data_IF_987537776246
#
_entry.id   IF_987537776246
#
_cell.length_a   1.000
_cell.length_b   1.000
_cell.length_c   1.000
_cell.angle_alpha   90.00
_cell.angle_beta   90.00
_cell.angle_gamma   90.00
#
_symmetry.space_group_name_H-M   'P 1'
#
loop_
_entity.id
_entity.type
_entity.pdbx_description
1 polymer ?
#
# COMPACT_ATOMS: atom_id res chain seq x y z
N UNK A 1 -10.62 36.87 -20.23
CA UNK A 1 -10.09 35.92 -20.16
C UNK A 1 -10.10 35.06 -18.44
N UNK A 2 -10.84 34.60 -18.75
CA UNK A 2 -11.09 33.18 -17.26
C UNK A 2 -9.86 32.51 -17.30
N UNK A 3 -9.24 32.80 -15.50
CA UNK A 3 -8.06 32.25 -14.85
C UNK A 3 -8.39 30.64 -14.70
N UNK A 4 -7.40 30.06 -15.65
CA UNK A 4 -7.96 28.68 -14.48
C UNK A 4 -7.21 28.26 -13.49
N UNK A 5 -7.78 28.24 -12.33
CA UNK A 5 -7.04 28.10 -10.87
C UNK A 5 -7.28 26.57 -10.97
N UNK A 6 -6.20 26.36 -11.15
CA UNK A 6 -5.79 24.97 -10.91
C UNK A 6 -5.87 24.51 -9.47
N UNK A 7 -6.78 24.40 -9.07
CA UNK A 7 -7.21 23.88 -7.68
C UNK A 7 -6.02 23.27 -6.94
N UNK A 8 -5.26 23.48 -6.40
CA UNK A 8 -4.35 22.30 -5.77
C UNK A 8 -5.70 21.72 -4.19
N UNK A 9 -6.56 20.99 -4.43
CA UNK A 9 -7.24 20.30 -3.35
C UNK A 9 -6.75 20.50 -2.39
N UNK A 10 -7.70 21.00 -1.37
CA UNK A 10 -7.28 21.15 0.08
C UNK A 10 -7.29 19.75 0.77
N UNK A 11 -5.88 19.80 1.76
CA UNK A 11 -5.98 18.31 2.21
C UNK A 11 -6.80 17.76 3.06
N UNK A 12 -8.21 18.50 3.15
CA UNK A 12 -9.38 17.90 3.76
C UNK A 12 -10.05 17.54 2.80
N UNK A 13 -9.96 17.78 1.38
CA UNK A 13 -10.57 17.24 0.36
C UNK A 13 -9.84 15.82 -0.51
N UNK A 14 -8.46 15.99 -0.26
CA UNK A 14 -7.47 15.13 -0.54
C UNK A 14 -8.02 13.35 0.81
N UNK A 15 -8.44 14.26 1.91
CA UNK A 15 -8.53 12.79 3.04
C UNK A 15 -9.75 12.39 2.81
N UNK A 16 -10.86 13.26 2.20
CA UNK A 16 -11.92 12.87 2.33
C UNK A 16 -12.05 12.15 0.95
N UNK A 17 -11.03 12.03 -0.27
CA UNK A 17 -10.95 11.54 -1.19
C UNK A 17 -10.52 9.66 -0.81
N UNK A 18 -9.74 9.95 0.51
CA UNK A 18 -9.00 8.38 0.42
C UNK A 18 -9.37 7.68 1.43
N UNK A 19 -10.34 8.60 2.33
CA UNK A 19 -11.62 8.03 3.07
C UNK A 19 -12.83 7.40 2.10
N UNK A 20 -13.14 8.24 0.86
CA UNK A 20 -14.01 7.20 -0.18
C UNK A 20 -13.45 6.18 -0.33
N UNK A 21 -12.69 6.19 -0.66
CA UNK A 21 -11.83 4.81 -1.50
C UNK A 21 -11.29 3.46 -0.38
N UNK A 22 -11.48 3.85 0.93
CA UNK A 22 -10.87 3.17 1.93
C UNK A 22 -12.45 2.57 2.31
N UNK A 23 -13.71 3.35 2.34
CA UNK A 23 -15.48 2.97 2.15
C UNK A 23 -15.68 2.17 1.34
N UNK A 24 -15.38 2.43 -0.11
CA UNK A 24 -15.29 1.85 -1.09
C UNK A 24 -14.97 0.11 -1.01
N UNK A 25 -13.74 -0.10 -0.12
CA UNK A 25 -13.22 -1.54 -0.31
C UNK A 25 -13.89 -1.80 0.99
N UNK A 26 -14.18 -1.59 1.88
CA UNK A 26 -14.67 -2.24 2.87
C UNK A 26 -16.36 -2.97 2.42
N UNK A 27 -17.24 -1.67 1.75
CA UNK A 27 -18.61 -1.85 1.18
C UNK A 27 -18.13 -3.12 -0.02
N UNK A 28 -16.59 -3.62 -0.41
CA UNK A 28 -16.03 -4.47 -1.46
C UNK A 28 -15.73 -6.14 -0.78
N UNK A 29 -16.07 -5.77 0.38
CA UNK A 29 -15.58 -7.19 1.27
C UNK A 29 -14.10 -7.21 1.74
N UNK A 30 -13.22 -6.17 0.98
CA UNK A 30 -11.92 -6.10 1.15
C UNK A 30 -11.67 -5.55 2.64
N UNK A 31 -10.67 -6.54 3.34
CA UNK A 31 -10.36 -6.34 4.88
C UNK A 31 -8.92 -5.20 4.44
N UNK A 32 -9.51 -4.15 5.19
CA UNK A 32 -8.33 -2.90 5.43
C UNK A 32 -8.03 -2.32 6.97
N UNK A 33 -8.40 -3.69 7.84
CA UNK A 33 -7.98 -3.11 8.67
C UNK A 33 -5.99 -3.31 9.08
N UNK A 34 -5.87 -2.45 9.57
CA UNK A 34 -4.06 -2.09 9.67
C UNK A 34 -3.65 -1.58 8.55
N UNK A 35 -4.48 -1.13 7.50
CA UNK A 35 -4.00 -0.22 6.04
C UNK A 35 -3.89 0.84 6.38
N UNK A 36 -2.60 1.49 6.26
CA UNK A 36 -2.69 2.96 6.59
C UNK A 36 -3.40 4.16 5.41
N UNK A 37 -3.32 3.51 4.55
CA UNK A 37 -3.49 4.02 2.98
C UNK A 37 -4.41 3.21 2.13
N UNK A 38 -5.54 4.18 1.45
CA UNK A 38 -6.38 3.26 0.47
C UNK A 38 -6.44 4.00 -0.65
N UNK A 39 -6.34 3.21 -1.96
CA UNK A 39 -6.08 3.78 -3.21
C UNK A 39 -7.48 3.22 -3.76
N UNK A 40 -8.11 3.74 -4.63
CA UNK A 40 -9.19 3.17 -5.29
C UNK A 40 -9.24 3.66 -7.14
N UNK A 41 -9.38 2.41 -7.85
CA UNK A 41 -9.21 2.62 -9.59
C UNK A 41 -10.38 2.02 -9.99
N UNK A 42 -11.25 2.60 -10.95
CA UNK A 42 -12.09 1.89 -11.71
C UNK A 42 -11.28 1.18 -13.14
N UNK A 43 -11.25 0.24 -13.73
CA UNK A 43 -10.92 0.05 -15.07
C UNK A 43 -11.44 -0.92 -15.61
N UNK A 44 -12.17 -0.38 -16.72
CA UNK A 44 -12.83 -1.39 -17.58
C UNK A 44 -13.98 -2.57 -16.45
N UNK A 45 -14.48 -1.96 -15.64
CA UNK A 45 -15.57 -2.64 -15.12
C UNK A 45 -15.25 -3.37 -13.76
N UNK A 46 -13.74 -3.69 -13.68
CA UNK A 46 -13.57 -4.09 -12.36
C UNK A 46 -12.75 -2.88 -11.64
N UNK A 47 -13.33 -2.93 -9.93
CA UNK A 47 -12.38 -2.12 -9.15
C UNK A 47 -10.97 -2.80 -8.77
N UNK A 48 -9.70 -1.81 -8.89
CA UNK A 48 -8.64 -2.33 -8.06
C UNK A 48 -8.42 -1.24 -6.92
N UNK A 49 -8.52 -2.01 -5.85
CA UNK A 49 -8.53 -1.48 -4.50
C UNK A 49 -6.50 -1.43 -4.29
N UNK A 50 -6.11 -0.71 -3.88
CA UNK A 50 -4.62 -0.28 -3.86
C UNK A 50 -4.31 -0.03 -1.93
N UNK A 51 -4.24 -1.36 -1.30
CA UNK A 51 -4.09 -1.17 0.62
C UNK A 51 -2.49 -0.40 0.98
N UNK A 52 -1.93 -0.01 1.57
CA UNK A 52 -0.68 0.44 2.22
C UNK A 52 -0.52 0.37 3.06
N UNK A 53 -0.13 -1.10 3.59
CA UNK A 53 0.65 -1.70 5.16
C UNK A 53 1.67 -1.25 5.58
N UNK A 54 1.83 -1.42 7.13
CA UNK A 54 2.81 -0.65 7.28
C UNK A 54 4.44 -1.35 6.74
N UNK A 55 4.32 -3.00 6.43
CA UNK A 55 5.05 -3.72 5.68
C UNK A 55 5.31 -4.70 4.31
N UNK A 56 3.80 -4.09 3.73
CA UNK A 56 3.51 -4.85 2.16
C UNK A 56 2.83 -3.62 1.82
N UNK A 57 2.36 -3.83 1.03
CA UNK A 57 1.56 -2.86 -0.31
C UNK A 57 0.37 -4.18 -0.68
N UNK A 58 -0.97 -4.59 -0.59
CA UNK A 58 -2.24 -4.94 -1.35
C UNK A 58 -2.77 -4.57 -2.57
N UNK A 59 -2.54 -5.72 -4.10
CA UNK A 59 -3.46 -4.93 -4.80
C UNK A 59 -4.85 -5.81 -5.31
N UNK A 60 -5.78 -5.52 -4.81
CA UNK A 60 -6.89 -6.01 -4.12
C UNK A 60 -7.72 -5.48 -5.71
N UNK A 61 -8.03 -6.84 -6.92
CA UNK A 61 -9.00 -5.90 -7.81
C UNK A 61 -10.57 -7.35 -7.35
N UNK A 62 -11.60 -6.51 -7.81
CA UNK A 62 -12.85 -7.26 -7.58
C UNK A 62 -13.83 -7.26 -8.82
N UNK A 63 -13.12 -7.22 -9.86
CA UNK A 63 -14.03 -7.94 -10.95
C UNK A 63 -13.10 -8.82 -11.89
N UNK A 64 -14.06 -9.21 -13.00
CA UNK A 64 -13.44 -10.47 -13.76
C UNK A 64 -12.66 -9.49 -15.16
N UNK A 65 -11.32 -9.55 -14.44
CA UNK A 65 -10.20 -9.26 -15.67
C UNK A 65 -10.55 -10.53 -16.95
N UNK A 66 -11.29 -9.78 -18.19
CA UNK A 66 -11.47 -11.04 -19.25
C UNK A 66 -11.13 -12.58 -18.93
N UNK A 67 -11.77 -13.38 -19.54
CA UNK A 67 -11.73 -14.72 -19.75
C UNK A 67 -10.86 -15.69 -18.59
N UNK A 68 -10.63 -15.02 -17.79
CA UNK A 68 -9.78 -15.77 -15.99
C UNK A 68 -11.14 -15.27 -15.02
N UNK A 69 -11.97 -16.32 -14.63
CA UNK A 69 -12.72 -15.75 -13.43
C UNK A 69 -11.92 -15.78 -11.92
N UNK A 70 -11.37 -14.66 -11.46
CA UNK A 70 -10.47 -14.81 -10.52
C UNK A 70 -10.94 -13.01 -9.73
N UNK A 71 -11.21 -12.78 -8.59
CA UNK A 71 -10.87 -11.52 -7.33
C UNK A 71 -9.33 -11.48 -7.48
N UNK A 72 -8.51 -11.24 -8.03
CA UNK A 72 -6.97 -11.49 -7.60
C UNK A 72 -6.37 -10.10 -6.82
N UNK A 73 -6.09 -10.96 -5.68
CA UNK A 73 -5.07 -10.02 -4.85
C UNK A 73 -3.47 -10.42 -4.65
N UNK A 74 -3.07 -9.43 -5.13
CA UNK A 74 -1.09 -9.37 -5.02
C UNK A 74 -0.35 -8.65 -4.19
N UNK A 75 0.43 -8.83 -3.33
CA UNK A 75 0.92 -9.02 -2.02
C UNK A 75 2.30 -8.48 -2.59
N UNK A 76 2.84 -7.37 -2.44
CA UNK A 76 4.04 -6.59 -2.49
C UNK A 76 4.56 -6.32 -1.25
N UNK A 77 5.88 -7.02 -0.80
CA UNK A 77 6.54 -6.90 0.54
C UNK A 77 6.93 -5.30 0.43
N UNK A 78 7.72 -4.45 0.89
CA UNK A 78 8.14 -2.97 1.17
C UNK A 78 9.33 -3.42 0.77
N UNK A 79 9.98 -4.85 0.98
CA UNK A 79 11.67 -4.63 0.63
C UNK A 79 11.94 -4.61 -0.63
N UNK A 80 10.82 -5.39 -1.36
CA UNK A 80 10.74 -5.48 -2.82
C UNK A 80 10.58 -4.54 -3.77
N UNK A 81 10.46 -3.07 -3.05
CA UNK A 81 9.86 -1.83 -3.37
C UNK A 81 11.10 -1.06 -3.62
N UNK A 82 11.89 -0.70 -4.44
CA UNK A 82 13.05 -0.21 -4.92
C UNK A 82 12.70 1.54 -4.77
N UNK A 83 11.69 2.18 -5.56
CA UNK A 83 11.04 3.72 -5.74
C UNK A 83 9.80 3.66 -5.54
N UNK A 84 9.21 4.75 -5.85
CA UNK A 84 7.56 5.18 -6.06
C UNK A 84 7.78 6.16 -6.61
N UNK A 85 6.73 6.84 -7.35
CA UNK A 85 7.13 7.80 -8.11
C UNK A 85 5.51 8.16 -8.21
N UNK A 86 4.80 9.43 -8.45
CA UNK A 86 3.49 9.98 -8.97
C UNK A 86 3.66 10.82 -10.37
N UNK A 87 2.65 10.37 -11.04
CA UNK A 87 2.67 11.26 -12.46
C UNK A 87 0.94 12.00 -12.33
N UNK A 88 1.23 12.94 -12.65
CA UNK A 88 -0.28 13.62 -12.94
C UNK A 88 -0.32 13.27 -14.38
N UNK A 89 -1.85 13.23 -14.70
CA UNK A 89 -2.03 13.05 -16.25
C UNK A 89 -3.09 13.51 -16.41
N UNK A 90 -3.51 14.21 -17.17
CA UNK A 90 -4.61 15.15 -17.74
C UNK A 90 -6.27 15.20 -16.88
N UNK A 91 -6.44 14.02 -16.53
CA UNK A 91 -7.90 13.65 -15.71
C UNK A 91 -8.08 12.66 -14.21
N UNK A 92 -6.53 12.30 -13.98
CA UNK A 92 -5.89 11.35 -13.27
C UNK A 92 -4.54 11.20 -12.73
N UNK A 93 -4.27 10.73 -11.28
CA UNK A 93 -3.27 10.72 -10.85
C UNK A 93 -2.48 8.82 -11.32
N UNK A 94 -1.15 9.19 -11.37
CA UNK A 94 -1.10 7.63 -11.47
C UNK A 94 -0.09 7.41 -10.58
N UNK A 95 0.12 6.19 -9.90
CA UNK A 95 1.41 5.70 -8.91
C UNK A 95 2.25 4.94 -9.66
N UNK A 96 3.53 4.60 -10.14
CA UNK A 96 4.33 3.86 -10.41
C UNK A 96 5.43 4.00 -9.23
N UNK A 97 5.05 2.36 -9.45
CA UNK A 97 5.76 1.73 -8.19
C UNK A 97 6.98 0.52 -8.79
N UNK A 98 8.24 1.08 -8.12
CA UNK A 98 9.49 -0.12 -8.87
C UNK A 98 9.45 -1.25 -8.40
N UNK A 99 9.43 -2.21 -8.67
CA UNK A 99 8.93 -3.90 -7.92
C UNK A 99 10.31 -5.04 -8.24
N UNK A 100 11.13 -4.88 -7.52
CA UNK A 100 12.41 -6.61 -8.49
C UNK A 100 12.30 -6.44 -9.97
N UNK A 101 12.95 -4.97 -10.37
CA UNK A 101 13.35 -4.22 -11.28
C UNK A 101 11.77 -4.00 -12.48
N UNK A 102 10.72 -4.56 -12.49
CA UNK A 102 9.67 -3.97 -12.94
C UNK A 102 8.54 -2.79 -12.40
N UNK A 103 8.13 -2.02 -13.37
CA UNK A 103 7.23 -1.02 -12.70
C UNK A 103 5.91 -1.45 -12.84
N UNK A 104 5.29 -1.01 -11.46
CA UNK A 104 3.93 -1.44 -11.38
C UNK A 104 3.06 -0.12 -11.39
N UNK A 105 2.20 0.50 -12.65
CA UNK A 105 1.19 1.20 -12.45
C UNK A 105 -0.25 1.23 -11.90
N UNK A 106 -0.51 2.06 -10.84
CA UNK A 106 -1.39 1.95 -10.57
C UNK A 106 -2.59 3.45 -10.89
N UNK A 107 -3.27 3.66 -11.43
CA UNK A 107 -4.26 4.47 -11.62
C UNK A 107 -5.07 5.28 -10.60
N UNK A 108 -5.03 6.32 -9.98
CA UNK A 108 -6.15 6.98 -8.74
C UNK A 108 -6.45 8.34 -9.04
N UNK A 109 -7.31 8.79 -8.52
CA UNK A 109 -7.47 10.60 -7.96
C UNK A 109 -5.88 11.04 -8.04
N UNK A 110 -6.34 12.38 -9.12
CA UNK A 110 -5.00 13.13 -9.03
C UNK A 110 -4.57 14.05 -7.48
N UNK A 111 -5.69 14.04 -6.65
CA UNK A 111 -5.33 14.75 -5.43
C UNK A 111 -4.79 13.28 -4.36
N UNK A 112 -5.06 12.27 -4.52
CA UNK A 112 -5.00 10.91 -3.99
C UNK A 112 -3.46 10.03 -4.44
N UNK A 113 -3.09 10.29 -5.45
CA UNK A 113 -1.76 9.56 -6.07
C UNK A 113 -0.63 10.43 -5.30
N UNK A 114 -0.18 11.73 -5.18
CA UNK A 114 0.65 12.06 -3.96
C UNK A 114 0.63 12.04 -2.79
N UNK A 115 -0.08 11.77 -2.30
CA UNK A 115 -0.27 11.25 -0.89
C UNK A 115 -0.35 9.55 -0.35
N UNK A 116 -0.32 8.98 -1.51
CA UNK A 116 -0.08 7.27 -1.27
C UNK A 116 1.64 7.24 -1.77
N UNK A 117 1.92 8.27 -2.85
CA UNK A 117 3.30 8.28 -2.53
C UNK A 117 4.37 8.71 -1.80
N UNK A 118 3.58 9.94 -0.80
CA UNK A 118 4.15 10.33 0.47
C UNK A 118 3.87 8.97 1.36
N UNK A 119 2.75 8.58 1.70
CA UNK A 119 2.80 7.40 2.58
C UNK A 119 3.50 6.18 2.04
N UNK A 120 3.83 5.76 1.23
CA UNK A 120 4.84 4.95 0.86
C UNK A 120 6.20 4.96 0.83
N UNK A 121 6.76 6.51 0.86
CA UNK A 121 8.03 7.24 0.39
C UNK A 121 8.14 6.88 2.35
N UNK A 122 7.30 7.24 2.80
CA UNK A 122 7.36 7.40 4.25
C UNK A 122 7.76 6.42 5.25
N UNK A 123 6.94 4.83 4.58
CA UNK A 123 7.42 3.84 4.90
C UNK A 123 8.56 3.29 4.73
N UNK A 124 8.87 3.43 3.58
CA UNK A 124 10.03 2.94 2.84
C UNK A 124 11.61 3.80 3.66
N UNK A 125 11.30 4.93 4.00
CA UNK A 125 12.11 5.41 4.70
C UNK A 125 12.34 5.34 6.32
N UNK A 126 10.99 4.97 6.66
CA UNK A 126 11.01 4.34 8.43
C UNK A 126 11.54 3.06 8.76
N UNK A 127 11.97 2.42 7.26
CA UNK A 127 13.12 0.78 7.62
C UNK A 127 11.96 0.00 7.92
N UNK A 128 12.40 -1.54 7.99
CA UNK A 128 11.68 -2.66 8.56
C UNK A 128 11.01 -2.60 9.45
N UNK A 129 9.57 -2.36 9.33
CA UNK A 129 8.52 -3.22 10.62
C UNK A 129 9.09 -3.81 11.31
N UNK A 130 10.21 -3.79 12.22
CA UNK A 130 10.01 -5.25 13.46
C UNK A 130 9.77 -5.25 13.77
N UNK A 131 8.72 -6.57 14.00
CA UNK A 131 7.57 -6.62 14.40
C UNK A 131 8.21 -6.31 16.05
N UNK A 132 7.42 -5.98 17.48
CA UNK A 132 7.87 -5.53 18.20
C UNK A 132 8.27 -7.25 18.73
N UNK A 133 7.77 -8.37 18.57
CA UNK A 133 7.46 -9.28 19.35
C UNK A 133 9.10 -10.18 18.75
N UNK A 134 9.36 -9.76 17.90
CA UNK A 134 10.71 -10.04 17.09
C UNK A 134 11.94 -9.65 17.73
N UNK A 135 11.80 -8.23 17.68
CA UNK A 135 12.74 -6.99 18.60
C UNK A 135 12.78 -7.59 20.06
N UNK A 136 12.08 -8.32 20.83
CA UNK A 136 11.87 -8.68 22.33
C UNK A 136 12.42 -9.73 22.20
N UNK A 137 12.22 -10.97 21.05
CA UNK A 137 13.34 -12.21 21.03
C UNK A 137 14.59 -12.12 20.89
N UNK A 138 14.89 -10.84 19.84
CA UNK A 138 16.31 -10.65 19.86
C UNK A 138 16.45 -10.16 21.01
N UNK A 139 16.32 -8.98 21.77
CA UNK A 139 16.85 -8.58 22.97
C UNK A 139 17.06 -9.64 24.11
N UNK A 140 16.22 -10.56 24.29
CA UNK A 140 15.97 -11.95 24.83
C UNK A 140 17.61 -12.95 24.65
N UNK A 141 17.40 -13.08 23.38
CA UNK A 141 18.32 -14.08 22.47
C UNK A 141 20.06 -12.82 23.07
N UNK A 142 20.12 -11.95 22.77
CA UNK A 142 21.20 -10.88 23.59
C UNK A 142 21.33 -10.36 24.41
N UNK A 143 20.67 -11.01 25.44
CA UNK A 143 20.91 -11.43 27.12
C UNK A 143 21.07 -12.54 27.25
N UNK A 144 21.24 -13.28 27.07
CA UNK A 144 21.70 -14.95 27.14
C UNK A 144 20.08 -15.74 27.72
N UNK A 145 19.28 -15.51 27.48
CA UNK A 145 17.99 -15.94 27.55
C UNK A 145 16.66 -16.93 27.25
N UNK A 146 17.43 -16.92 25.89
CA UNK A 146 17.44 -17.73 24.72
C UNK A 146 18.21 -18.16 24.91
N UNK A 147 18.57 -19.85 24.53
CA UNK A 147 19.83 -20.54 23.51
C UNK A 147 19.22 -20.42 21.82
N UNK A 148 19.88 -20.70 20.88
CA UNK A 148 20.22 -20.54 19.63
C UNK A 148 19.13 -21.39 19.00
N UNK A 149 18.71 -22.57 19.46
CA UNK A 149 17.85 -23.08 19.26
C UNK A 149 16.48 -22.93 19.58
N UNK A 150 16.35 -22.25 20.86
CA UNK A 150 14.62 -21.62 21.37
C UNK A 150 14.32 -20.23 20.83
N UNK A 151 15.28 -19.38 20.17
CA UNK A 151 15.86 -18.37 19.27
C UNK A 151 14.57 -18.58 17.99
N UNK A 152 15.53 -19.87 17.11
CA UNK A 152 15.52 -19.97 15.88
C UNK A 152 13.74 -21.00 15.92
N UNK A 153 13.90 -21.40 16.93
CA UNK A 153 12.12 -21.89 16.37
C UNK A 153 11.23 -21.11 17.15
N UNK A 154 11.31 -19.91 17.85
CA UNK A 154 10.68 -19.07 18.62
C UNK A 154 10.24 -17.89 17.04
N UNK A 155 11.63 -17.42 16.51
CA UNK A 155 11.26 -16.89 15.45
C UNK A 155 10.71 -17.41 14.24
N UNK A 156 10.96 -18.73 13.69
CA UNK A 156 10.22 -19.14 12.33
C UNK A 156 8.70 -19.23 13.30
N UNK A 157 8.49 -19.22 14.73
CA UNK A 157 6.71 -18.82 14.59
C UNK A 157 6.09 -17.98 14.47
N UNK A 158 7.10 -16.92 14.30
CA UNK A 158 7.14 -15.31 14.17
C UNK A 158 6.55 -15.02 12.83
N UNK A 159 7.16 -15.28 11.51
CA UNK A 159 7.82 -14.97 10.66
C UNK A 159 6.25 -15.47 9.47
#
# INVERSE_FOLDING_TARGET
MGLFSGGVAGADEVRARADRARAKAVKAGIDVRGALGVGHMANGGASVYLLVFPDRLELVSTGQMGFRTGAGRSVIPLTSISRVRSKNQLLRGALLIDVDGATVEFTTDKAVAPLLRELIASRLAAGPVVNPLLKNLDELHAAGLLTDEEYAAKRAGLL
#
